data_IF_505815215732
#
_entry.id   IF_505815215732
#
_cell.length_a   1.000
_cell.length_b   1.000
_cell.length_c   1.000
_cell.angle_alpha   90.00
_cell.angle_beta   90.00
_cell.angle_gamma   90.00
#
_symmetry.space_group_name_H-M   'P 1'
#
loop_
_entity.id
_entity.type
_entity.pdbx_description
1 polymer ?
#
# COMPACT_ATOMS: atom_id res chain seq x y z
N UNK A 1 19.67 6.95 8.63
CA UNK A 1 19.85 6.40 7.12
C UNK A 1 18.68 6.15 6.70
N UNK A 2 17.94 4.95 6.89
CA UNK A 2 16.75 4.63 6.30
C UNK A 2 15.88 5.41 6.08
N UNK A 3 15.12 6.07 7.40
CA UNK A 3 14.07 7.23 7.55
C UNK A 3 15.06 8.59 6.76
N UNK A 4 16.35 9.01 6.53
CA UNK A 4 16.23 9.81 5.62
C UNK A 4 15.99 9.41 4.20
N UNK A 5 16.49 8.02 3.49
CA UNK A 5 15.53 7.72 2.14
C UNK A 5 14.03 7.99 1.95
N UNK A 6 13.43 7.79 3.40
CA UNK A 6 12.18 7.58 3.19
C UNK A 6 11.89 8.96 3.03
N UNK A 7 12.19 10.05 3.93
CA UNK A 7 11.83 11.54 3.56
C UNK A 7 12.28 12.15 2.27
N UNK A 8 13.24 11.42 1.67
CA UNK A 8 13.72 11.53 0.38
C UNK A 8 12.66 11.15 -0.83
N UNK A 9 12.07 10.02 -0.61
CA UNK A 9 10.79 9.34 -1.62
C UNK A 9 9.47 10.39 -1.02
N UNK A 10 9.45 11.32 -0.03
CA UNK A 10 8.35 11.29 0.56
C UNK A 10 8.66 12.70 -0.19
N UNK A 11 9.57 13.27 0.06
CA UNK A 11 9.31 14.48 -0.80
C UNK A 11 8.84 15.14 -1.80
N UNK A 12 8.59 14.32 -3.07
CA UNK A 12 7.81 14.32 -4.05
C UNK A 12 6.15 13.41 -3.96
N UNK A 13 4.83 14.47 -4.55
CA UNK A 13 3.38 13.86 -4.59
C UNK A 13 4.01 11.87 -5.42
N UNK A 14 3.23 11.57 -4.75
CA UNK A 14 3.52 9.71 -5.04
C UNK A 14 3.46 9.80 -6.18
N UNK A 15 2.34 10.45 -7.00
CA UNK A 15 1.82 9.86 -8.54
C UNK A 15 3.15 10.34 -9.34
N UNK A 16 3.72 11.79 -9.05
CA UNK A 16 4.67 12.33 -9.57
C UNK A 16 6.10 11.50 -9.69
N UNK A 17 6.49 10.72 -8.29
CA UNK A 17 7.55 9.60 -8.40
C UNK A 17 6.95 8.44 -9.54
N UNK A 18 5.65 8.68 -8.80
CA UNK A 18 5.52 6.89 -9.81
C UNK A 18 5.76 7.53 -11.49
N UNK A 19 5.09 8.66 -11.80
CA UNK A 19 5.51 8.71 -13.56
C UNK A 19 6.70 8.89 -13.65
N UNK A 20 7.77 9.64 -12.72
CA UNK A 20 9.11 9.84 -13.15
C UNK A 20 9.73 8.46 -13.18
N UNK A 21 9.03 7.24 -12.61
CA UNK A 21 9.99 6.02 -12.55
C UNK A 21 9.47 4.93 -13.25
N UNK A 22 8.07 5.33 -13.98
CA UNK A 22 7.76 4.15 -15.35
C UNK A 22 8.39 5.27 -16.60
N UNK A 23 8.69 6.44 -16.48
CA UNK A 23 8.83 7.35 -17.49
C UNK A 23 10.29 6.72 -17.89
N UNK A 24 11.11 6.38 -17.04
CA UNK A 24 12.72 5.64 -17.12
C UNK A 24 12.69 4.29 -17.65
N UNK A 25 11.91 3.29 -16.69
CA UNK A 25 11.04 1.76 -16.34
C UNK A 25 10.79 1.93 -17.97
N UNK A 26 9.96 2.19 -18.60
CA UNK A 26 9.24 2.46 -20.09
C UNK A 26 7.91 1.80 -19.72
N UNK A 27 6.85 1.93 -20.58
CA UNK A 27 5.53 1.62 -20.09
C UNK A 27 5.06 0.04 -19.77
N UNK A 28 4.24 -0.30 -19.10
CA UNK A 28 4.01 -1.94 -18.42
C UNK A 28 3.44 -1.94 -17.35
N UNK A 29 2.98 -2.75 -17.52
CA UNK A 29 1.67 -3.64 -15.52
C UNK A 29 3.27 -3.55 -14.62
N UNK A 30 3.73 -4.31 -15.16
CA UNK A 30 5.06 -4.73 -13.93
C UNK A 30 5.85 -3.43 -13.75
N UNK A 31 5.99 -2.32 -14.72
CA UNK A 31 6.42 -1.31 -14.21
C UNK A 31 5.95 -0.06 -13.39
N UNK A 32 4.30 -0.18 -13.58
CA UNK A 32 3.57 0.42 -12.60
C UNK A 32 3.92 -0.46 -11.24
N UNK A 33 3.64 -1.54 -11.04
CA UNK A 33 3.44 -2.32 -9.88
C UNK A 33 4.51 -2.05 -9.28
N UNK A 34 6.02 -1.74 -9.76
CA UNK A 34 7.13 -1.79 -9.34
C UNK A 34 7.30 -0.03 -8.78
N UNK A 35 6.66 1.25 -9.59
CA UNK A 35 6.50 2.11 -9.31
C UNK A 35 5.57 3.08 -8.05
N UNK A 36 4.33 1.63 -7.98
CA UNK A 36 4.19 1.93 -6.71
C UNK A 36 4.33 1.28 -5.24
N UNK A 37 5.16 0.21 -5.58
CA UNK A 37 5.84 -0.47 -4.70
C UNK A 37 6.51 0.50 -3.52
N UNK A 38 7.73 1.14 -4.58
CA UNK A 38 8.59 1.32 -4.18
C UNK A 38 8.75 3.19 -3.56
N UNK A 39 7.17 3.78 -3.82
CA UNK A 39 6.67 4.54 -3.18
C UNK A 39 6.05 4.41 -1.79
N UNK A 40 5.43 3.14 -1.73
CA UNK A 40 5.15 2.49 -0.45
C UNK A 40 6.11 2.30 0.73
N UNK A 41 7.18 1.92 0.13
CA UNK A 41 8.01 1.25 1.00
C UNK A 41 8.33 2.25 2.51
N UNK A 42 8.15 3.78 2.11
CA UNK A 42 8.36 4.67 3.44
C UNK A 42 7.90 4.46 3.97
N UNK A 43 6.66 4.52 4.14
CA UNK A 43 5.22 4.08 4.85
C UNK A 43 5.08 3.10 5.57
N UNK A 44 5.59 1.72 4.97
CA UNK A 44 5.96 0.27 5.99
C UNK A 44 6.64 0.82 6.61
N UNK A 45 7.92 0.94 6.62
CA UNK A 45 9.05 1.82 7.26
C UNK A 45 8.68 2.19 8.44
N UNK A 46 7.90 3.07 8.06
CA UNK A 46 7.63 4.35 9.18
C UNK A 46 6.95 3.52 10.70
N UNK A 47 5.99 2.74 9.68
CA UNK A 47 5.04 2.36 10.80
C UNK A 47 5.89 1.19 11.39
N UNK A 48 6.70 0.19 10.71
CA UNK A 48 7.30 -0.83 11.69
C UNK A 48 7.79 -0.17 12.53
N UNK A 49 8.70 1.01 12.13
CA UNK A 49 9.52 1.61 13.31
C UNK A 49 9.03 1.98 14.25
N UNK A 50 7.61 2.83 14.22
CA UNK A 50 6.60 3.30 14.88
C UNK A 50 6.21 2.43 16.05
N UNK A 51 6.05 1.01 15.90
CA UNK A 51 5.32 -0.22 16.34
C UNK A 51 6.92 -0.41 17.27
N UNK A 52 7.96 -0.83 16.59
CA UNK A 52 8.93 -1.59 17.26
C UNK A 52 9.31 -0.19 18.81
N UNK A 53 9.37 0.72 18.44
CA UNK A 53 9.62 2.07 19.19
C UNK A 53 8.64 1.48 20.70
N UNK A 54 7.66 1.47 19.83
CA UNK A 54 6.46 1.43 21.22
C UNK A 54 6.41 0.44 21.72
N UNK A 55 6.64 -0.80 21.57
CA UNK A 55 6.88 -2.19 21.95
C UNK A 55 8.42 -2.17 22.70
N UNK A 56 9.45 -1.82 22.24
CA UNK A 56 10.67 -1.93 22.65
C UNK A 56 10.89 -1.26 24.28
N UNK A 57 9.78 -0.19 24.56
CA UNK A 57 9.87 -0.05 26.05
C UNK A 57 9.07 -0.31 26.97
N UNK A 58 8.42 -1.14 26.22
CA UNK A 58 7.25 -2.48 27.32
C UNK A 58 8.40 -3.21 28.26
N UNK A 59 7.82 -2.89 29.22
CA UNK A 59 8.37 -3.64 30.61
C UNK A 59 8.80 -5.17 30.38
N UNK A 60 7.72 -6.20 29.90
CA UNK A 60 7.92 -7.50 29.42
C UNK A 60 9.40 -7.75 28.38
N UNK A 61 9.34 -6.50 27.62
CA UNK A 61 10.73 -6.79 26.71
C UNK A 61 12.13 -6.28 27.58
N UNK A 62 12.01 -5.22 28.76
CA UNK A 62 12.93 -5.53 29.67
C UNK A 62 13.18 -6.72 30.53
N UNK A 63 11.81 -7.10 30.98
CA UNK A 63 12.24 -8.30 31.41
C UNK A 63 12.92 -9.35 30.55
N UNK A 64 12.46 -9.63 29.74
CA UNK A 64 13.07 -10.80 28.99
C UNK A 64 14.75 -10.25 28.33
N UNK A 65 14.37 -8.73 28.15
CA UNK A 65 16.88 -8.85 28.26
C UNK A 65 16.98 -8.95 30.08
N UNK A 66 16.57 -8.58 30.56
CA UNK A 66 17.18 -8.65 31.85
C UNK A 66 17.53 -10.39 32.26
N UNK A 67 16.70 -11.41 31.81
CA UNK A 67 16.93 -12.59 31.73
C UNK A 67 18.35 -12.92 30.55
N UNK A 68 18.67 -12.38 30.29
CA UNK A 68 19.71 -12.79 29.31
C UNK A 68 19.59 -13.22 27.30
N UNK A 69 18.09 -12.61 27.24
CA UNK A 69 18.15 -12.64 25.79
C UNK A 69 18.68 -12.05 24.78
N UNK A 70 18.91 -12.96 23.32
CA UNK A 70 19.85 -11.95 22.60
C UNK A 70 18.67 -11.27 21.59
N UNK A 71 19.35 -10.44 20.88
CA UNK A 71 18.60 -9.15 20.49
C UNK A 71 17.69 -9.96 19.64
N UNK A 72 18.29 -10.79 18.34
CA UNK A 72 17.56 -12.07 17.55
C UNK A 72 16.06 -12.59 18.33
N UNK A 73 16.31 -13.11 19.59
CA UNK A 73 15.35 -13.71 20.10
C UNK A 73 14.11 -12.63 20.14
N UNK A 74 14.43 -11.28 20.59
CA UNK A 74 13.32 -10.25 21.11
C UNK A 74 12.81 -9.83 19.83
N UNK A 75 13.39 -9.44 18.84
CA UNK A 75 13.46 -9.30 18.00
C UNK A 75 12.05 -10.23 17.11
N UNK A 76 12.51 -11.15 16.51
CA UNK A 76 11.87 -12.67 16.06
C UNK A 76 10.82 -13.11 17.04
N UNK A 77 10.84 -13.67 18.67
CA UNK A 77 10.02 -13.88 19.06
C UNK A 77 8.96 -12.87 19.79
N UNK A 78 8.91 -11.42 19.68
CA UNK A 78 8.42 -10.27 20.53
C UNK A 78 7.99 -9.30 19.87
N UNK A 79 9.34 -8.71 19.05
CA UNK A 79 8.73 -7.93 18.38
C UNK A 79 8.15 -7.65 16.83
N UNK A 80 8.15 -8.50 16.57
CA UNK A 80 8.12 -9.24 15.01
C UNK A 80 6.43 -9.30 15.08
N UNK A 81 6.03 -10.49 15.86
CA UNK A 81 4.92 -10.66 15.94
C UNK A 81 3.65 -9.51 16.38
N UNK A 82 4.43 -9.10 17.53
CA UNK A 82 3.86 -7.78 17.63
C UNK A 82 3.17 -6.41 16.48
N UNK A 83 4.56 -7.27 15.26
CA UNK A 83 4.07 -5.60 14.74
C UNK A 83 3.38 -5.87 13.37
N UNK A 84 3.17 -7.41 12.94
CA UNK A 84 2.61 -8.11 12.17
C UNK A 84 1.27 -8.25 12.31
N UNK A 85 0.49 -7.39 13.38
CA UNK A 85 -1.00 -7.35 12.98
C UNK A 85 -1.28 -6.40 12.68
N UNK A 86 -0.52 -5.00 13.18
CA UNK A 86 -0.76 -3.39 12.20
C UNK A 86 -0.02 -3.59 10.69
N UNK A 87 1.00 -4.56 10.70
CA UNK A 87 1.22 -4.18 9.42
C UNK A 87 0.10 -4.66 8.45
N UNK A 88 -0.65 -5.97 8.80
CA UNK A 88 -1.56 -6.53 7.99
C UNK A 88 -2.72 -5.83 7.93
N UNK A 89 -3.13 -5.27 8.90
CA UNK A 89 -3.85 -3.90 8.93
C UNK A 89 -3.83 -2.92 7.87
N UNK A 90 -2.53 -2.48 8.04
CA UNK A 90 -1.95 -0.96 7.47
C UNK A 90 -2.11 -1.63 5.48
N UNK A 91 -1.44 -2.26 4.89
CA UNK A 91 -1.21 -3.39 4.01
C UNK A 91 -2.66 -3.29 3.60
N UNK A 92 -3.59 -3.98 4.06
CA UNK A 92 -4.96 -3.84 3.72
C UNK A 92 -5.69 -2.83 2.93
N UNK A 93 -5.97 -1.45 4.38
CA UNK A 93 -6.40 -0.26 3.53
C UNK A 93 -5.29 0.25 2.66
N UNK A 94 -3.53 -0.06 2.72
CA UNK A 94 -3.38 0.66 0.81
C UNK A 94 -3.62 -0.04 -0.13
N UNK A 95 -3.91 -1.49 -0.15
CA UNK A 95 -4.89 -2.03 -1.33
C UNK A 95 -5.41 -0.96 -2.55
N UNK A 96 -6.81 -0.22 -1.67
CA UNK A 96 -7.27 0.36 -2.46
C UNK A 96 -6.79 1.93 -2.72
N UNK A 97 -5.46 2.62 -1.94
CA UNK A 97 -4.55 3.49 -2.45
C UNK A 97 -3.54 2.79 -4.08
N UNK A 98 -3.56 2.11 -3.82
CA UNK A 98 -2.49 1.18 -4.65
C UNK A 98 -3.21 1.17 -6.25
N UNK A 99 -4.84 0.27 -5.76
CA UNK A 99 -5.47 0.05 -7.29
C UNK A 99 -6.00 1.29 -7.80
N UNK A 100 -6.04 2.72 -7.03
CA UNK A 100 -6.54 3.89 -8.00
C UNK A 100 -4.94 4.74 -8.34
N UNK A 101 -4.23 4.35 -7.83
CA UNK A 101 -2.83 5.04 -8.25
C UNK A 101 -1.98 4.08 -9.49
N UNK A 102 -2.13 3.01 -9.53
CA UNK A 102 -1.99 1.91 -10.68
C UNK A 102 -2.75 2.01 -11.75
N UNK A 103 -4.40 2.36 -11.87
CA UNK A 103 -5.26 2.50 -12.69
C UNK A 103 -5.02 3.75 -12.83
N UNK A 104 -4.71 5.46 -12.25
CA UNK A 104 -4.37 6.23 -12.97
C UNK A 104 -3.34 6.11 -13.83
N UNK A 105 -2.05 5.65 -13.54
CA UNK A 105 -1.17 5.36 -14.54
C UNK A 105 -1.13 4.56 -15.82
N UNK A 106 -2.30 3.90 -15.51
CA UNK A 106 -2.85 3.21 -16.92
C UNK A 106 -3.61 4.30 -17.61
N UNK A 107 -4.30 4.79 -17.21
CA UNK A 107 -5.10 5.62 -17.67
C UNK A 107 -4.31 6.99 -18.53
N UNK A 108 -3.25 6.58 -17.78
CA UNK A 108 -2.31 8.26 -18.45
C UNK A 108 -1.02 7.16 -20.08
N UNK A 109 -1.88 5.81 -19.61
CA UNK A 109 -1.16 5.05 -21.00
C UNK A 109 0.61 4.57 -20.56
N UNK A 110 0.54 4.74 -19.21
CA UNK A 110 2.00 4.37 -18.62
C UNK A 110 1.93 2.65 -18.28
N UNK A 111 0.55 2.15 -18.18
CA UNK A 111 0.32 0.89 -17.37
C UNK A 111 0.27 -0.06 -19.13
N UNK A 112 -0.93 -1.40 -18.76
CA UNK A 112 -1.00 -2.46 -19.66
C UNK A 112 -1.52 -1.91 -21.00
N UNK A 113 -0.55 -2.43 -21.58
CA UNK A 113 -0.89 -1.89 -23.12
C UNK A 113 -1.89 -3.82 -23.60
N UNK A 114 -2.92 -3.35 -24.85
CA UNK A 114 -3.40 -4.40 -25.67
C UNK A 114 -2.29 -5.53 -26.05
N UNK A 115 -2.73 -6.78 -25.42
CA UNK A 115 -3.89 -7.30 -25.52
C UNK A 115 -4.05 -7.35 -23.87
N UNK A 116 -4.20 -6.84 -23.15
CA UNK A 116 -4.17 -7.50 -21.99
C UNK A 116 -4.63 -6.26 -20.99
N UNK A 117 -5.90 -6.81 -20.80
CA UNK A 117 -7.28 -6.07 -20.30
C UNK A 117 -6.89 -5.69 -19.01
N UNK A 118 -7.40 -3.93 -18.50
CA UNK A 118 -6.85 -3.26 -17.44
C UNK A 118 -8.06 -2.35 -17.25
N UNK A 119 -8.03 -1.61 -16.02
CA UNK A 119 -9.98 -1.17 -16.19
C UNK A 119 -9.15 0.95 -16.35
N UNK A 120 -7.91 1.13 -16.22
CA UNK A 120 -7.36 1.90 -16.20
C UNK A 120 -6.94 2.94 -17.36
N UNK A 121 -6.55 1.79 -18.29
CA UNK A 121 -6.46 1.70 -19.95
C UNK A 121 -7.60 1.56 -20.97
N UNK A 122 -8.54 1.15 -19.98
CA UNK A 122 -9.91 0.77 -20.34
C UNK A 122 -10.87 2.11 -20.63
N UNK A 123 -10.44 3.20 -19.20
CA UNK A 123 -10.63 4.59 -19.26
C UNK A 123 -10.06 5.85 -19.93
N UNK A 124 -8.64 4.58 -20.69
CA UNK A 124 -8.12 6.01 -21.39
C UNK A 124 -8.58 5.75 -22.78
N UNK A 125 -8.77 4.51 -23.27
CA UNK A 125 -9.95 4.25 -24.62
C UNK A 125 -11.46 4.96 -24.78
N UNK A 126 -11.36 4.78 -23.45
CA UNK A 126 -12.89 5.21 -23.76
C UNK A 126 -13.18 6.48 -24.18
N UNK A 127 -12.29 7.79 -23.57
CA UNK A 127 -12.35 9.24 -23.76
C UNK A 127 -12.91 9.49 -25.30
N UNK A 128 -11.89 8.80 -26.03
CA UNK A 128 -12.38 9.47 -27.16
C UNK A 128 -14.05 9.11 -28.08
N UNK A 129 -14.90 7.71 -27.32
CA UNK A 129 -16.38 7.76 -27.58
C UNK A 129 -16.91 8.35 -26.34
N UNK A 130 -16.29 9.21 -25.56
CA UNK A 130 -17.23 9.43 -23.67
C UNK A 130 -18.67 10.40 -24.52
N UNK A 131 -18.60 11.35 -25.26
CA UNK A 131 -19.77 11.77 -26.16
C UNK A 131 -20.83 10.91 -26.69
N UNK A 132 -20.23 9.72 -27.37
CA UNK A 132 -21.27 8.57 -28.44
C UNK A 132 -21.78 7.42 -27.38
N UNK A 133 -20.57 7.36 -26.61
CA UNK A 133 -21.26 5.70 -25.68
C UNK A 133 -20.41 5.86 -24.60
N UNK A 134 -20.89 6.59 -23.71
CA UNK A 134 -19.98 6.87 -21.93
C UNK A 134 -20.20 5.81 -21.02
N UNK A 135 -21.38 4.68 -21.63
CA UNK A 135 -21.54 3.04 -20.83
C UNK A 135 -19.86 2.83 -20.95
N UNK A 136 -19.27 2.84 -21.96
CA UNK A 136 -17.92 2.38 -22.29
C UNK A 136 -16.66 2.78 -20.67
N UNK A 137 -17.11 3.72 -20.61
CA UNK A 137 -16.23 4.43 -19.67
C UNK A 137 -17.13 4.12 -18.14
N UNK A 138 -18.29 3.96 -18.06
CA UNK A 138 -18.42 3.82 -16.70
C UNK A 138 -18.52 1.91 -16.19
N UNK A 139 -18.82 1.21 -17.01
CA UNK A 139 -17.85 -0.24 -16.54
C UNK A 139 -16.90 -0.42 -15.60
N UNK A 140 -15.56 0.27 -16.69
CA UNK A 140 -13.98 0.15 -15.89
C UNK A 140 -14.53 1.34 -14.35
N UNK A 141 -14.87 2.21 -14.89
CA UNK A 141 -14.83 3.01 -13.23
C UNK A 141 -15.38 2.76 -11.91
N UNK A 142 -16.96 1.90 -12.74
CA UNK A 142 -17.87 1.15 -11.27
C UNK A 142 -16.70 -0.10 -10.53
N UNK A 143 -16.16 -0.91 -12.00
CA UNK A 143 -15.33 -1.83 -11.22
C UNK A 143 -14.59 -1.68 -10.07
N UNK A 144 -13.42 -0.36 -10.69
CA UNK A 144 -12.47 0.23 -9.65
C UNK A 144 -13.05 0.45 -8.41
N UNK A 145 -14.19 1.84 -8.50
CA UNK A 145 -15.05 1.54 -7.66
C UNK A 145 -15.49 0.41 -6.56
N UNK A 146 -16.15 -0.41 -7.13
CA UNK A 146 -16.49 -1.54 -5.88
C UNK A 146 -15.59 -2.36 -5.91
N UNK A 147 -14.19 -2.89 -6.39
CA UNK A 147 -13.05 -3.05 -5.76
C UNK A 147 -12.50 -2.33 -4.34
N UNK A 148 -12.22 -1.06 -4.92
CA UNK A 148 -11.54 -0.46 -3.97
C UNK A 148 -12.55 -0.28 -2.78
N UNK A 149 -13.82 -0.21 -2.97
CA UNK A 149 -14.69 -0.29 -1.89
C UNK A 149 -14.70 -1.23 -0.99
N UNK A 150 -14.94 -2.77 -1.77
CA UNK A 150 -14.63 -3.91 -1.09
C UNK A 150 -13.18 -3.97 -0.14
N UNK A 151 -12.22 -3.72 -0.85
CA UNK A 151 -10.56 -3.49 -0.24
C UNK A 151 -10.68 -2.64 1.23
N UNK A 152 -11.24 -1.76 1.20
CA UNK A 152 -11.26 -1.09 2.49
C UNK A 152 -12.29 -1.53 3.48
N UNK A 153 -13.31 -1.75 3.14
CA UNK A 153 -14.19 -2.36 4.13
C UNK A 153 -13.64 -4.04 4.19
N UNK A 154 -13.23 -4.31 3.98
CA UNK A 154 -12.11 -5.99 4.44
C UNK A 154 -11.26 -5.23 5.30
N UNK A 155 -10.76 -4.31 4.81
CA UNK A 155 -9.27 -3.53 6.17
C UNK A 155 -9.78 -2.78 6.85
N UNK A 156 -10.77 -2.45 7.11
CA UNK A 156 -11.94 -1.65 8.25
C UNK A 156 -12.12 -2.88 8.81
N UNK A 157 -13.16 -4.02 8.53
CA UNK A 157 -13.30 -5.33 8.98
C UNK A 157 -12.21 -5.91 10.10
N UNK A 158 -11.02 -5.70 9.42
CA UNK A 158 -9.77 -6.93 9.61
C UNK A 158 -9.02 -6.07 11.10
N UNK A 159 -9.09 -4.85 10.79
CA UNK A 159 -8.75 -3.66 11.76
C UNK A 159 -9.48 -4.08 13.15
N UNK A 160 -10.78 -3.99 12.96
CA UNK A 160 -11.73 -4.00 14.12
C UNK A 160 -11.51 -5.72 14.41
N UNK A 161 -11.63 -6.64 14.08
CA UNK A 161 -11.06 -8.00 14.29
C UNK A 161 -9.59 -8.13 15.16
N UNK A 162 -8.26 -7.45 14.74
CA UNK A 162 -7.49 -7.14 15.23
C UNK A 162 -7.34 -6.08 16.44
N UNK A 163 -8.30 -5.12 16.56
CA UNK A 163 -8.15 -4.55 17.92
C UNK A 163 -8.38 -4.74 19.49
N UNK A 164 -7.47 -5.30 20.10
CA UNK A 164 -7.37 -5.91 21.41
C UNK A 164 -8.53 -4.64 22.46
N UNK A 165 -8.87 -3.68 22.17
CA UNK A 165 -9.59 -2.66 22.82
C UNK A 165 -11.21 -2.57 23.02
N UNK A 166 -11.76 -3.95 21.98
CA UNK A 166 -12.86 -4.08 22.39
C UNK A 166 -13.39 -5.17 23.09
N UNK A 167 -12.17 -5.87 23.56
CA UNK A 167 -12.53 -7.14 24.78
C UNK A 167 -12.72 -6.46 26.02
N UNK A 168 -12.71 -5.16 26.41
CA UNK A 168 -12.30 -4.62 28.03
C UNK A 168 -13.36 -3.37 28.34
N UNK A 169 -14.42 -4.01 27.90
CA UNK A 169 -15.82 -3.54 28.81
C UNK A 169 -16.38 -4.39 29.48
#
# INVERSE_FOLDING_TARGET
IVMRMSDVLFAFPGILLAIGIVAILGNGMVNVIVAVAVFSVPAFARLVRGNVLALKHQTYIEAVRSIGATDAVIMLRHLLPGTVSSVVVYLTMRIGTSIITAASLSFLGLGAQPPTPEWGAMLNEARADMLNAPHIALFPSLAIFVTVLAFNLLGDGLRDALDPKLDRN
#
